data_IF_385285299826
#
_entry.id   IF_385285299826
#
_cell.length_a   1.000
_cell.length_b   1.000
_cell.length_c   1.000
_cell.angle_alpha   90.00
_cell.angle_beta   90.00
_cell.angle_gamma   90.00
#
_symmetry.space_group_name_H-M   'P 1'
#
loop_
_entity.id
_entity.type
_entity.pdbx_description
1 polymer ?
#
# COMPACT_ATOMS: atom_id res chain seq x y z
N UNK A 1 29.09 4.77 -9.92
CA UNK A 1 27.89 4.57 -9.82
C UNK A 1 27.82 4.75 -7.67
N UNK A 2 28.74 4.71 -6.91
CA UNK A 2 28.50 4.07 -5.20
C UNK A 2 27.91 5.54 -4.55
N UNK A 3 27.72 6.34 -5.57
CA UNK A 3 27.47 7.93 -5.33
C UNK A 3 26.11 7.76 -5.16
N UNK A 4 25.45 7.31 -6.49
CA UNK A 4 24.57 7.32 -6.87
C UNK A 4 22.53 7.07 -5.92
N UNK A 5 22.05 7.38 -6.18
CA UNK A 5 20.61 6.52 -5.32
C UNK A 5 20.23 5.75 -6.21
N UNK A 6 20.94 4.36 -6.00
CA UNK A 6 20.19 3.02 -6.57
C UNK A 6 19.62 2.35 -5.71
N UNK A 7 18.88 1.09 -5.98
CA UNK A 7 18.31 0.32 -5.12
C UNK A 7 18.61 -1.03 -6.33
N UNK A 8 19.29 -2.26 -5.77
CA UNK A 8 19.54 -3.29 -7.13
C UNK A 8 17.66 -4.21 -6.75
N UNK A 9 17.52 -4.58 -8.00
CA UNK A 9 15.99 -5.24 -7.78
C UNK A 9 16.43 -6.48 -8.83
N UNK A 10 16.96 -7.49 -8.18
CA UNK A 10 16.83 -9.00 -8.54
C UNK A 10 15.51 -9.66 -9.19
N UNK A 11 15.40 -10.52 -10.39
CA UNK A 11 14.38 -11.12 -10.61
C UNK A 11 13.58 -10.37 -11.40
N UNK A 12 12.44 -10.64 -11.59
CA UNK A 12 11.73 -9.83 -12.38
C UNK A 12 10.00 -11.01 -13.44
N UNK A 13 8.95 -10.82 -12.31
CA UNK A 13 7.88 -11.43 -12.66
C UNK A 13 8.19 -12.88 -12.96
N UNK A 14 9.09 -13.69 -12.54
CA UNK A 14 9.35 -15.33 -12.76
C UNK A 14 9.72 -15.59 -11.54
N UNK A 15 9.03 -17.14 -11.58
CA UNK A 15 9.50 -17.97 -10.17
C UNK A 15 10.70 -18.29 -9.86
N UNK A 16 10.73 -18.94 -8.48
CA UNK A 16 11.98 -19.91 -8.89
C UNK A 16 11.66 -20.76 -8.25
N UNK A 17 11.72 -21.99 -9.30
CA UNK A 17 11.00 -23.04 -9.44
C UNK A 17 11.89 -24.21 -9.16
N UNK A 18 13.37 -24.17 -8.82
CA UNK A 18 14.11 -25.02 -8.50
C UNK A 18 15.41 -24.43 -8.08
N UNK A 19 16.40 -25.47 -7.33
CA UNK A 19 17.67 -24.93 -6.54
C UNK A 19 18.51 -23.96 -7.69
N UNK A 20 19.18 -24.35 -9.24
CA UNK A 20 19.40 -23.96 -10.06
C UNK A 20 19.23 -22.27 -10.47
N UNK A 21 17.83 -22.44 -9.83
CA UNK A 21 17.28 -20.81 -10.29
C UNK A 21 17.91 -19.86 -9.03
N UNK A 22 17.92 -20.44 -7.82
CA UNK A 22 17.87 -19.92 -6.88
C UNK A 22 19.30 -19.56 -6.24
N UNK A 23 20.15 -20.53 -7.02
CA UNK A 23 21.57 -20.24 -7.36
C UNK A 23 22.18 -19.47 -7.92
N UNK A 24 21.77 -19.07 -9.54
CA UNK A 24 21.45 -18.17 -10.30
C UNK A 24 21.23 -16.50 -9.41
N UNK A 25 19.98 -16.75 -8.81
CA UNK A 25 19.92 -15.27 -7.87
C UNK A 25 20.94 -15.17 -6.83
N UNK A 26 21.06 -15.96 -6.40
CA UNK A 26 22.39 -15.90 -5.31
C UNK A 26 23.62 -15.40 -5.64
N UNK A 27 24.36 -15.87 -6.59
CA UNK A 27 25.71 -15.34 -7.59
C UNK A 27 25.23 -14.11 -7.99
N UNK A 28 24.27 -13.64 -8.30
CA UNK A 28 24.11 -13.00 -8.73
C UNK A 28 24.50 -11.30 -7.74
N UNK A 29 23.65 -11.69 -6.42
CA UNK A 29 23.33 -10.63 -5.72
C UNK A 29 24.89 -10.58 -5.05
N UNK A 30 26.05 -11.95 -5.21
CA UNK A 30 27.00 -11.93 -4.73
C UNK A 30 28.27 -10.78 -5.40
N UNK A 31 27.51 -11.09 -6.79
CA UNK A 31 28.40 -10.38 -7.73
C UNK A 31 28.30 -9.01 -7.42
N UNK A 32 26.90 -8.46 -7.48
CA UNK A 32 26.43 -7.33 -6.90
C UNK A 32 27.21 -6.74 -5.68
N UNK A 33 27.45 -7.41 -4.72
CA UNK A 33 27.62 -6.83 -3.14
C UNK A 33 29.02 -6.41 -3.53
N UNK A 34 29.74 -7.57 -4.46
CA UNK A 34 31.41 -7.77 -4.53
C UNK A 34 31.92 -6.20 -5.39
N UNK A 35 31.15 -5.94 -6.37
CA UNK A 35 31.19 -4.97 -7.57
C UNK A 35 30.50 -3.44 -6.72
N UNK A 36 29.91 -3.34 -5.67
CA UNK A 36 29.11 -2.36 -5.27
C UNK A 36 29.85 -2.38 -3.74
N UNK A 37 30.68 -3.05 -3.09
CA UNK A 37 30.71 -2.97 -1.52
C UNK A 37 29.72 -2.96 -0.60
N UNK A 38 28.85 -3.00 -1.08
CA UNK A 38 27.42 -3.61 0.08
C UNK A 38 26.99 -1.75 0.01
N UNK A 39 26.73 -1.38 -1.03
CA UNK A 39 26.52 0.15 -0.95
C UNK A 39 25.19 0.78 -0.82
N UNK A 40 24.25 -0.06 -1.71
CA UNK A 40 22.88 0.08 -1.93
C UNK A 40 21.85 -1.44 -1.60
N UNK A 41 20.82 -1.17 -1.22
CA UNK A 41 19.85 -2.26 -0.81
C UNK A 41 19.71 -3.18 -2.09
N UNK A 42 19.65 -4.06 -1.50
CA UNK A 42 18.69 -5.09 -2.40
C UNK A 42 17.63 -5.88 -2.21
N UNK A 43 16.79 -6.10 -3.44
CA UNK A 43 15.45 -6.84 -2.79
C UNK A 43 15.41 -7.74 -4.64
N UNK A 44 14.54 -8.81 -4.72
CA UNK A 44 14.00 -9.86 -5.75
C UNK A 44 12.29 -9.27 -5.96
N UNK A 45 12.23 -8.85 -7.00
CA UNK A 45 10.50 -8.95 -8.32
C UNK A 45 9.98 -10.35 -7.98
N UNK A 46 8.85 -10.76 -7.47
CA UNK A 46 8.41 -11.94 -7.88
C UNK A 46 7.80 -11.74 -8.55
N UNK A 47 7.19 -13.27 -9.51
CA UNK A 47 6.04 -13.42 -10.39
C UNK A 47 4.99 -12.68 -9.34
N UNK A 48 3.74 -12.34 -10.37
CA UNK A 48 2.60 -11.92 -10.18
C UNK A 48 1.47 -13.02 -8.63
N UNK A 49 1.60 -12.58 -7.53
CA UNK A 49 0.55 -13.26 -6.21
C UNK A 49 1.92 -13.53 -5.46
N UNK A 50 3.13 -13.44 -5.49
CA UNK A 50 4.32 -13.69 -5.26
C UNK A 50 4.76 -12.81 -3.87
N UNK A 51 5.43 -13.36 -3.72
CA UNK A 51 6.92 -12.66 -2.58
C UNK A 51 8.13 -12.76 -2.44
N UNK A 52 9.19 -11.83 -2.55
CA UNK A 52 10.58 -12.60 -2.21
C UNK A 52 10.29 -13.51 -1.40
N UNK A 53 9.79 -12.91 0.34
CA UNK A 53 9.86 -13.97 1.27
C UNK A 53 9.90 -15.14 1.28
N UNK A 54 9.29 -15.98 0.14
CA UNK A 54 8.89 -17.24 -0.43
C UNK A 54 9.71 -17.76 -0.62
N UNK A 55 11.34 -17.15 -0.72
CA UNK A 55 12.50 -17.76 -1.44
C UNK A 55 13.77 -17.53 -0.88
N UNK A 56 13.74 -15.79 -0.31
CA UNK A 56 15.25 -15.04 -0.05
C UNK A 56 14.83 -14.61 1.20
N UNK A 57 14.11 -14.83 1.80
CA UNK A 57 13.58 -13.95 3.32
C UNK A 57 15.02 -13.89 4.29
N UNK A 58 15.29 -15.65 4.18
CA UNK A 58 16.82 -15.63 5.13
C UNK A 58 17.69 -15.01 4.67
N UNK A 59 17.77 -14.53 3.21
CA UNK A 59 19.50 -14.39 2.67
C UNK A 59 19.39 -12.98 3.00
N UNK A 60 20.92 -13.29 3.29
CA UNK A 60 22.02 -11.38 4.16
C UNK A 60 21.85 -10.51 3.28
N UNK A 61 21.62 -11.25 1.89
CA UNK A 61 21.64 -10.57 0.86
C UNK A 61 20.37 -9.23 0.58
N UNK A 62 18.95 -9.68 0.68
CA UNK A 62 17.86 -9.66 0.92
C UNK A 62 17.84 -8.05 1.58
N UNK A 63 17.96 -7.11 1.26
CA UNK A 63 17.94 -6.06 2.38
C UNK A 63 16.25 -5.65 3.06
N UNK A 64 14.84 -6.11 1.59
CA UNK A 64 13.80 -6.03 2.56
C UNK A 64 13.14 -6.80 1.27
N UNK A 65 11.93 -7.21 1.39
CA UNK A 65 10.82 -7.86 0.50
C UNK A 65 10.18 -6.91 -0.19
N UNK A 66 9.97 -7.92 -1.66
CA UNK A 66 8.97 -7.34 -2.48
C UNK A 66 7.98 -7.86 -2.89
N UNK A 67 7.01 -7.53 -3.20
CA UNK A 67 5.27 -8.09 -3.51
C UNK A 67 5.06 -7.66 -5.08
N UNK A 68 4.50 -8.30 -5.56
CA UNK A 68 3.54 -8.61 -6.88
C UNK A 68 2.30 -8.45 -6.80
N UNK A 69 1.26 -7.79 -5.95
CA UNK A 69 0.23 -8.34 -5.71
C UNK A 69 -0.90 -8.18 -6.79
N UNK A 70 -0.78 -7.13 -7.60
CA UNK A 70 -1.79 -7.27 -9.00
C UNK A 70 -1.77 -8.26 -9.85
N UNK A 71 -2.71 -8.24 -10.64
CA UNK A 71 -3.13 -6.98 -11.10
C UNK A 71 -4.88 -6.88 -10.81
N UNK A 72 -5.41 -7.51 -9.61
CA UNK A 72 -6.95 -7.59 -9.27
C UNK A 72 -7.45 -6.70 -8.58
N UNK A 73 -8.35 -6.12 -8.87
CA UNK A 73 -8.94 -4.97 -7.83
C UNK A 73 -9.71 -5.39 -6.14
N UNK A 74 -9.37 -6.55 -6.21
CA UNK A 74 -10.31 -6.78 -5.00
C UNK A 74 -9.13 -7.47 -3.73
N UNK A 75 -9.81 -7.17 -2.61
CA UNK A 75 -8.52 -7.25 -1.31
C UNK A 75 -8.67 -9.03 -1.04
N UNK A 76 -8.05 -9.51 -1.97
CA UNK A 76 -7.79 -11.38 -1.61
C UNK A 76 -6.59 -11.88 -1.15
N UNK A 77 -6.62 -13.17 -1.20
CA UNK A 77 -5.20 -12.92 -0.18
C UNK A 77 -3.70 -12.38 -0.77
N UNK A 78 -3.53 -12.05 -1.43
CA UNK A 78 -2.32 -11.57 -2.07
C UNK A 78 -2.09 -9.86 -1.45
N UNK A 79 -2.93 -9.26 -1.27
CA UNK A 79 -2.90 -8.58 -0.50
C UNK A 79 -2.47 -8.26 1.06
N UNK A 80 -3.40 -9.61 1.53
CA UNK A 80 -3.62 -9.80 3.22
C UNK A 80 -1.93 -10.53 3.22
N UNK A 81 -0.76 -10.64 2.70
CA UNK A 81 0.42 -11.29 2.26
C UNK A 81 1.50 -9.97 2.33
N UNK A 82 0.73 -8.77 2.17
CA UNK A 82 1.61 -7.95 2.91
C UNK A 82 2.26 -7.57 4.29
N UNK A 83 0.98 -8.26 5.01
CA UNK A 83 1.21 -8.51 6.68
C UNK A 83 1.86 -9.40 6.54
N UNK A 84 1.34 -10.30 5.98
CA UNK A 84 2.37 -11.74 6.76
C UNK A 84 3.44 -11.48 6.00
N UNK A 85 4.21 -11.13 5.33
CA UNK A 85 5.55 -10.83 5.18
C UNK A 85 5.80 -9.54 6.27
N UNK A 86 5.39 -8.61 6.82
CA UNK A 86 5.75 -7.81 7.86
C UNK A 86 5.73 -9.06 8.48
N UNK A 87 5.35 -9.71 9.48
CA UNK A 87 4.87 -10.47 10.74
C UNK A 87 6.39 -11.29 10.63
N UNK A 88 7.35 -11.67 9.44
CA UNK A 88 8.41 -12.52 9.43
C UNK A 88 9.15 -12.35 10.62
N UNK A 89 9.84 -13.31 10.74
CA UNK A 89 10.99 -13.13 11.63
C UNK A 89 12.48 -14.02 10.85
N UNK A 90 14.10 -12.68 10.96
CA UNK A 90 14.01 -11.69 11.10
C UNK A 90 12.94 -10.77 10.61
N UNK A 91 12.25 -9.48 11.45
CA UNK A 91 11.34 -8.91 10.45
C UNK A 91 11.96 -8.24 9.73
N UNK A 92 11.63 -8.03 8.51
CA UNK A 92 12.60 -7.01 6.94
C UNK A 92 11.18 -6.20 6.74
N UNK A 93 11.54 -4.74 6.26
CA UNK A 93 10.77 -4.09 5.29
C UNK A 93 9.94 -4.78 4.22
N UNK A 94 8.68 -4.27 3.80
CA UNK A 94 7.81 -4.82 3.02
C UNK A 94 7.62 -3.64 1.91
N UNK A 95 7.34 -3.90 0.36
CA UNK A 95 6.86 -2.74 -0.58
C UNK A 95 6.25 -4.08 -1.30
N UNK A 96 4.87 -3.05 -1.55
CA UNK A 96 4.46 -3.42 -2.71
C UNK A 96 5.02 -3.07 -4.69
N UNK A 97 6.35 -3.83 -4.92
CA UNK A 97 6.59 -3.20 -6.56
C UNK A 97 5.71 -3.39 -7.49
N UNK A 98 4.64 -4.12 -7.38
CA UNK A 98 3.92 -4.25 -8.84
C UNK A 98 2.03 -4.76 -8.11
N UNK A 99 1.88 -3.58 -7.47
CA UNK A 99 0.19 -3.57 -7.58
C UNK A 99 -0.20 -3.60 -8.74
N UNK A 100 -2.25 -3.38 -8.58
CA UNK A 100 -2.78 -3.14 -9.83
C UNK A 100 -2.39 -1.68 -10.37
N UNK A 101 -2.12 -1.98 -11.35
CA UNK A 101 -2.12 -0.69 -12.23
C UNK A 101 -2.95 0.51 -12.57
N UNK A 102 -2.87 1.54 -13.15
CA UNK A 102 -4.03 2.27 -13.34
C UNK A 102 -4.37 2.26 -15.50
N UNK A 103 -5.76 1.94 -15.49
CA UNK A 103 -5.85 1.92 -16.95
C UNK A 103 -5.10 0.06 -17.04
N UNK A 104 -5.17 -0.73 -16.23
CA UNK A 104 -4.67 -1.90 -16.75
C UNK A 104 -5.92 -3.17 -16.85
N UNK A 105 -6.19 -4.21 -17.68
CA UNK A 105 -7.12 -4.65 -17.96
C UNK A 105 -6.96 -5.39 -16.81
N UNK A 106 -8.33 -5.85 -16.16
CA UNK A 106 -8.71 -6.28 -14.84
C UNK A 106 -8.10 -8.17 -15.40
N UNK A 107 -7.54 -8.29 -14.68
CA UNK A 107 -7.00 -9.80 -14.52
C UNK A 107 -6.33 -10.15 -16.12
N UNK A 108 -5.69 -9.51 -16.76
CA UNK A 108 -5.38 -9.58 -17.88
C UNK A 108 -6.99 -9.69 -19.10
N UNK A 109 -7.61 -9.44 -19.02
CA UNK A 109 -9.15 -9.72 -19.78
C UNK A 109 -9.66 -8.00 -20.09
N UNK A 110 -9.38 -7.26 -21.01
CA UNK A 110 -9.57 -6.17 -21.11
C UNK A 110 -11.01 -6.30 -21.64
N UNK A 111 -11.53 -7.44 -22.13
CA UNK A 111 -12.76 -7.07 -23.38
C UNK A 111 -13.72 -7.76 -22.12
N UNK A 112 -13.29 -8.81 -21.45
CA UNK A 112 -14.44 -9.27 -20.22
C UNK A 112 -14.72 -8.65 -19.05
N UNK A 113 -13.56 -8.01 -18.85
CA UNK A 113 -13.75 -7.03 -17.33
C UNK A 113 -13.60 -5.25 -17.39
N UNK A 114 -12.82 -5.30 -18.25
CA UNK A 114 -12.14 -3.82 -18.75
C UNK A 114 -11.10 -3.40 -18.11
N UNK A 115 -10.78 -2.15 -18.06
CA UNK A 115 -9.79 -1.44 -16.99
C UNK A 115 -9.79 -1.02 -15.68
N UNK A 116 -8.86 -1.14 -15.13
CA UNK A 116 -8.76 -0.64 -13.46
C UNK A 116 -9.01 1.06 -13.60
N UNK A 117 -9.55 1.37 -12.63
CA UNK A 117 -9.45 3.51 -12.56
C UNK A 117 -8.82 3.32 -11.20
N UNK A 118 -8.25 5.06 -10.90
CA UNK A 118 -7.57 5.76 -9.86
C UNK A 118 -8.46 4.87 -8.15
N UNK A 119 -9.33 4.34 -8.74
CA UNK A 119 -9.52 4.13 -7.17
C UNK A 119 -9.40 2.81 -6.59
N UNK A 120 -8.92 1.68 -7.78
CA UNK A 120 -8.90 0.56 -7.99
C UNK A 120 -7.01 0.87 -7.66
N UNK A 121 -6.34 2.24 -7.78
CA UNK A 121 -4.80 1.68 -7.57
C UNK A 121 -4.77 2.23 -5.96
N UNK A 122 -5.82 3.16 -5.48
CA UNK A 122 -5.61 3.97 -4.22
C UNK A 122 -5.88 2.92 -2.93
N UNK A 123 -6.60 1.92 -3.53
CA UNK A 123 -6.96 1.16 -2.59
C UNK A 123 -6.01 0.52 -1.96
N UNK A 124 -4.97 -0.58 -2.94
CA UNK A 124 -3.98 -1.00 -2.97
C UNK A 124 -2.35 -0.11 -2.12
N UNK A 125 -2.72 0.99 -2.53
CA UNK A 125 -1.37 2.01 -1.59
C UNK A 125 -2.00 2.19 -0.36
N UNK A 126 -3.39 2.48 0.52
CA UNK A 126 -3.69 2.38 1.35
C UNK A 126 -3.04 0.76 2.20
N UNK A 127 -4.14 -0.13 1.28
CA UNK A 127 -4.17 -1.50 2.30
C UNK A 127 -2.46 -2.05 2.19
N UNK A 128 -1.64 -1.52 1.42
CA UNK A 128 -0.37 -1.94 1.85
C UNK A 128 0.57 -1.15 3.02
N UNK A 129 0.15 0.50 2.75
CA UNK A 129 0.55 1.17 4.03
C UNK A 129 0.07 0.84 5.09
N UNK A 130 -1.32 0.69 5.33
CA UNK A 130 -1.66 0.48 7.01
C UNK A 130 -1.45 -1.14 7.07
N UNK A 131 -1.06 -2.41 5.82
CA UNK A 131 -0.66 -3.60 6.51
C UNK A 131 0.56 -3.55 6.71
N UNK A 132 1.53 -2.80 6.89
CA UNK A 132 3.05 -2.84 7.26
C UNK A 132 4.32 -2.65 5.92
N UNK A 133 3.30 -1.99 4.85
CA UNK A 133 4.57 -1.88 4.08
C UNK A 133 5.02 -0.72 4.08
N UNK A 134 6.69 -0.46 3.58
CA UNK A 134 7.19 0.76 4.11
C UNK A 134 7.13 1.64 2.88
N UNK A 135 6.22 1.42 2.18
CA UNK A 135 6.15 2.36 1.07
C UNK A 135 5.39 1.44 -0.72
N UNK A 136 4.94 2.07 -1.23
CA UNK A 136 4.54 1.20 -2.25
C UNK A 136 4.48 1.90 -3.85
N UNK A 137 4.67 0.97 -4.74
CA UNK A 137 5.22 1.45 -6.34
C UNK A 137 3.66 1.39 -7.11
N UNK A 138 3.41 2.93 -7.89
CA UNK A 138 2.85 3.58 -8.18
C UNK A 138 2.77 2.65 -10.30
N UNK A 139 1.63 1.96 -10.86
CA UNK A 139 2.22 1.95 -12.46
C UNK A 139 0.68 1.86 -13.12
N UNK A 140 1.45 2.16 -13.99
CA UNK A 140 0.33 2.84 -15.02
C UNK A 140 0.27 2.01 -17.05
N UNK A 141 -0.56 1.41 -16.97
CA UNK A 141 -0.82 0.20 -18.10
C UNK A 141 -0.25 0.71 -19.28
N UNK A 142 -0.33 1.94 -19.89
CA UNK A 142 0.51 2.76 -21.00
C UNK A 142 1.83 3.09 -20.48
N UNK A 143 1.99 3.22 -19.33
CA UNK A 143 3.52 4.07 -19.02
C UNK A 143 4.38 3.33 -19.26
N UNK A 144 4.38 2.01 -17.94
CA UNK A 144 5.68 0.43 -18.12
C UNK A 144 5.46 0.79 -19.30
N UNK A 145 4.83 -0.19 -20.97
CA UNK A 145 5.61 -0.30 -22.08
C UNK A 145 5.51 1.08 -22.82
N UNK A 146 5.62 1.78 -22.09
CA UNK A 146 6.04 3.83 -22.97
C UNK A 146 5.11 3.59 -24.15
N UNK A 147 3.92 3.62 -24.36
CA UNK A 147 2.77 2.94 -25.18
C UNK A 147 2.50 4.25 -25.83
N UNK A 148 3.00 4.21 -27.32
CA UNK A 148 2.18 5.35 -28.39
C UNK A 148 2.16 5.09 -29.70
N UNK A 149 1.29 6.06 -30.63
CA UNK A 149 0.83 5.35 -31.75
C UNK A 149 2.15 5.02 -32.29
N UNK A 150 2.24 3.64 -33.96
CA UNK A 150 3.25 3.51 -33.88
C UNK A 150 4.01 2.28 -33.33
N UNK A 151 3.52 2.18 -32.42
CA UNK A 151 4.21 1.06 -31.21
C UNK A 151 3.20 0.06 -31.39
N UNK A 152 3.76 -1.38 -31.44
CA UNK A 152 2.52 -3.01 -30.86
C UNK A 152 2.09 -2.42 -29.68
N UNK A 153 0.88 -3.02 -29.77
CA UNK A 153 0.17 -2.52 -28.14
C UNK A 153 0.78 -3.86 -27.33
N UNK A 154 0.74 -4.13 -26.17
CA UNK A 154 0.62 -4.74 -24.95
C UNK A 154 -0.43 -4.79 -24.34
N UNK A 155 -1.52 -5.76 -24.03
CA UNK A 155 -2.63 -5.41 -23.51
C UNK A 155 -3.74 -4.17 -23.88
N UNK A 156 -3.57 -4.01 -24.86
CA UNK A 156 -4.95 -3.26 -25.16
C UNK A 156 -4.77 -1.53 -24.09
N UNK A 157 -3.66 -0.97 -24.21
CA UNK A 157 -3.16 0.68 -23.51
C UNK A 157 -4.38 1.19 -23.97
N UNK A 158 -5.25 2.16 -23.31
CA UNK A 158 -6.30 2.81 -23.74
C UNK A 158 -5.47 4.56 -24.26
N UNK A 159 -4.28 5.26 -23.89
CA UNK A 159 -3.95 5.91 -24.31
C UNK A 159 -2.18 5.89 -24.28
N UNK A 160 -1.40 6.86 -24.95
CA UNK A 160 -0.23 7.40 -24.99
C UNK A 160 0.01 7.52 -23.46
N UNK A 161 1.85 6.97 -23.16
CA UNK A 161 2.49 7.10 -21.94
C UNK A 161 2.88 8.89 -21.65
N UNK A 162 2.72 9.86 -22.54
CA UNK A 162 2.57 10.79 -22.58
C UNK A 162 1.36 11.72 -22.11
N UNK A 163 0.05 11.16 -22.26
CA UNK A 163 -1.10 11.36 -21.59
C UNK A 163 -1.08 10.59 -20.45
N UNK A 164 -0.84 9.29 -20.02
CA UNK A 164 -1.20 8.65 -19.15
C UNK A 164 -0.73 8.98 -17.77
N UNK A 165 0.37 9.75 -18.03
CA UNK A 165 1.71 10.20 -16.46
C UNK A 165 0.57 11.41 -16.15
N UNK A 166 -0.84 11.85 -16.72
CA UNK A 166 -1.33 12.84 -16.25
C UNK A 166 -2.67 12.34 -15.67
N UNK A 167 -2.91 10.93 -15.68
CA UNK A 167 -3.80 10.37 -15.34
C UNK A 167 -4.27 10.63 -13.78
N UNK A 168 -5.55 10.42 -12.88
CA UNK A 168 -5.63 10.64 -11.71
C UNK A 168 -4.90 10.32 -10.69
N UNK A 169 -4.48 8.42 -10.47
CA UNK A 169 -4.47 8.14 -9.77
C UNK A 169 -2.50 8.10 -9.73
N UNK A 170 -1.91 8.58 -10.54
CA UNK A 170 -0.46 9.07 -10.88
C UNK A 170 -0.37 10.57 -9.58
N UNK A 171 -1.66 11.90 -9.99
CA UNK A 171 -1.57 12.53 -9.46
C UNK A 171 -1.71 12.31 -7.18
N UNK A 172 -2.54 10.96 -7.55
CA UNK A 172 -3.11 11.01 -5.69
C UNK A 172 -1.64 10.39 -5.08
N UNK A 173 -1.15 9.53 -5.51
CA UNK A 173 -0.16 8.72 -4.86
C UNK A 173 0.68 9.88 -3.99
N UNK A 174 1.10 10.77 -4.18
CA UNK A 174 1.23 11.91 -3.40
C UNK A 174 0.84 12.15 -1.90
N UNK A 175 -0.34 12.00 -2.22
CA UNK A 175 -1.31 12.13 -1.08
C UNK A 175 -1.33 11.10 -0.13
N UNK A 176 -0.98 9.92 -0.15
CA UNK A 176 -0.74 8.93 0.79
C UNK A 176 0.72 8.68 1.65
N UNK A 177 1.79 9.03 0.74
CA UNK A 177 2.92 9.98 1.14
C UNK A 177 3.52 10.96 2.26
N UNK A 178 2.50 11.80 1.70
CA UNK A 178 2.33 13.04 2.68
C UNK A 178 1.86 12.58 4.18
N UNK A 179 0.65 11.61 3.99
CA UNK A 179 -0.46 11.51 4.96
C UNK A 179 0.57 10.36 6.25
N UNK A 180 1.33 9.85 5.51
CA UNK A 180 1.80 9.05 6.62
C UNK A 180 3.29 9.89 7.17
N UNK A 181 3.75 10.40 6.66
CA UNK A 181 5.09 11.54 6.73
C UNK A 181 4.71 12.58 7.76
N UNK A 182 3.25 12.90 8.09
CA UNK A 182 2.70 14.01 8.84
C UNK A 182 3.01 13.45 10.21
N UNK A 183 3.05 12.15 10.73
CA UNK A 183 3.33 11.87 11.88
C UNK A 183 4.58 10.70 12.14
N UNK A 184 4.70 10.60 13.08
CA UNK A 184 6.04 9.86 13.53
C UNK A 184 6.09 8.32 13.39
N UNK A 185 6.88 8.23 11.99
CA UNK A 185 6.46 6.94 10.48
C UNK A 185 7.08 5.61 11.66
N UNK A 186 8.06 5.63 12.18
CA UNK A 186 9.10 4.83 12.20
C UNK A 186 8.42 3.82 13.45
N UNK A 187 8.08 4.10 14.26
CA UNK A 187 6.96 2.98 15.51
C UNK A 187 5.47 2.79 14.94
N UNK A 188 5.19 3.19 13.94
CA UNK A 188 3.88 2.89 13.07
C UNK A 188 3.72 1.21 12.68
N UNK A 189 2.54 1.03 13.47
CA UNK A 189 2.28 -0.70 13.74
C UNK A 189 0.80 -0.47 13.12
N UNK A 190 0.42 -1.63 11.81
CA UNK A 190 -0.41 -2.46 11.51
C UNK A 190 -0.88 -2.69 12.56
N UNK A 191 -2.85 -2.20 12.75
CA UNK A 191 -3.56 -2.49 14.25
C UNK A 191 -4.85 -2.40 13.72
N UNK A 192 -5.55 -3.50 13.34
CA UNK A 192 -6.96 -3.66 13.07
C UNK A 192 -7.73 -3.50 13.98
N UNK A 193 -7.10 -3.86 15.31
CA UNK A 193 -7.83 -3.59 16.68
C UNK A 193 -8.40 -2.30 16.92
N UNK A 194 -8.32 -1.36 16.46
CA UNK A 194 -8.46 0.11 16.31
C UNK A 194 -10.14 -0.10 16.12
N UNK A 195 -10.51 -1.10 14.89
CA UNK A 195 -11.93 -1.14 14.33
C UNK A 195 -12.54 -2.11 15.04
N UNK A 196 -13.92 -1.76 15.15
CA UNK A 196 -14.72 -2.62 15.96
C UNK A 196 -15.41 -3.09 15.18
N UNK A 197 -15.48 -4.80 15.07
CA UNK A 197 -16.13 -5.60 14.09
C UNK A 197 -17.38 -5.50 13.99
N UNK A 198 -18.21 -5.40 12.90
CA UNK A 198 -19.66 -5.58 13.00
C UNK A 198 -20.17 -7.23 12.67
N UNK A 199 -21.01 -7.49 13.28
CA UNK A 199 -21.45 -8.81 13.37
C UNK A 199 -21.33 -9.42 12.22
N UNK A 200 -21.69 -8.49 10.99
CA UNK A 200 -21.52 -9.21 9.59
C UNK A 200 -19.80 -8.82 9.58
N UNK A 201 -18.93 -10.18 9.14
CA UNK A 201 -17.35 -9.71 9.08
C UNK A 201 -17.43 -9.52 8.21
N UNK A 202 -17.97 -9.55 6.57
CA UNK A 202 -17.82 -9.25 5.56
C UNK A 202 -18.48 -7.60 5.57
N UNK A 203 -18.79 -7.03 6.17
CA UNK A 203 -19.25 -5.34 6.49
C UNK A 203 -18.18 -4.37 6.96
N UNK A 204 -17.70 -4.86 8.02
CA UNK A 204 -16.75 -4.41 8.67
C UNK A 204 -16.05 -4.99 9.72
N UNK A 205 -14.42 -5.05 9.42
CA UNK A 205 -13.82 -4.73 8.38
C UNK A 205 -13.48 -5.33 7.11
N UNK A 206 -14.55 -6.00 6.69
CA UNK A 206 -15.49 -6.27 5.30
C UNK A 206 -14.04 -7.12 4.90
N UNK A 207 -14.51 -6.92 3.30
CA UNK A 207 -13.69 -8.18 2.40
C UNK A 207 -13.59 -7.48 1.09
N UNK A 208 -12.64 -7.99 0.07
CA UNK A 208 -12.72 -7.53 -0.95
C UNK A 208 -12.41 -6.35 -1.13
N UNK A 209 -13.06 -5.33 -1.74
CA UNK A 209 -13.28 -4.02 -2.27
C UNK A 209 -13.43 -3.09 -0.91
N UNK A 210 -14.47 -3.76 -0.20
CA UNK A 210 -14.65 -3.03 1.24
C UNK A 210 -14.04 -3.33 2.38
N UNK A 211 -12.80 -4.32 2.13
CA UNK A 211 -11.83 -4.14 3.16
C UNK A 211 -11.17 -2.87 3.83
N UNK A 212 -11.66 -2.30 5.12
CA UNK A 212 -11.23 -1.48 5.73
C UNK A 212 -9.71 -2.10 6.21
N UNK A 213 -8.67 -1.25 6.39
CA UNK A 213 -7.36 -1.80 7.34
C UNK A 213 -7.32 -0.26 7.62
N UNK A 214 -6.35 -0.32 9.32
CA UNK A 214 -6.29 0.58 10.22
C UNK A 214 -4.46 -0.01 10.25
N UNK A 215 -4.04 1.57 10.74
CA UNK A 215 -2.31 1.16 11.48
C UNK A 215 -2.37 2.66 12.49
N UNK A 216 -1.74 2.03 13.35
CA UNK A 216 -1.52 3.31 14.56
C UNK A 216 -0.10 3.44 14.77
N UNK A 217 0.59 4.20 15.82
CA UNK A 217 1.42 4.55 16.69
C UNK A 217 1.47 3.72 17.54
N UNK A 218 2.58 2.48 17.56
CA UNK A 218 2.86 1.34 18.57
C UNK A 218 2.34 2.09 19.92
N UNK A 219 2.94 3.51 20.24
CA UNK A 219 2.88 3.83 21.62
C UNK A 219 1.64 4.67 21.97
N UNK A 220 0.69 4.58 20.80
CA UNK A 220 -0.80 5.30 20.27
C UNK A 220 -1.17 6.68 20.62
N UNK A 221 -0.16 7.49 19.61
CA UNK A 221 -0.37 9.15 19.80
C UNK A 221 -1.08 9.40 18.40
N UNK A 222 -1.33 8.00 17.25
CA UNK A 222 -2.00 8.79 16.61
C UNK A 222 -2.76 7.21 15.85
N UNK A 223 -3.60 7.11 15.34
CA UNK A 223 -4.62 6.37 14.81
C UNK A 223 -4.99 6.48 13.23
N UNK A 224 -5.10 5.88 12.19
CA UNK A 224 -5.89 6.14 11.22
C UNK A 224 -6.64 4.88 10.35
N UNK A 225 -7.71 5.43 10.17
CA UNK A 225 -8.27 4.15 9.66
C UNK A 225 -8.86 4.36 7.83
N UNK A 226 -8.61 3.84 7.18
CA UNK A 226 -9.06 2.81 5.43
C UNK A 226 -10.22 2.92 5.51
N UNK A 227 -10.82 3.57 4.79
CA UNK A 227 -12.56 3.64 4.15
C UNK A 227 -12.60 3.39 3.20
N UNK A 228 -12.78 2.24 2.18
CA UNK A 228 -12.55 2.62 0.36
C UNK A 228 -14.00 2.81 0.28
N UNK A 229 -15.34 2.30 0.94
CA UNK A 229 -16.63 2.36 1.22
C UNK A 229 -17.03 3.43 1.88
N UNK A 230 -17.86 4.29 1.53
CA UNK A 230 -18.59 4.75 2.47
C UNK A 230 -19.40 4.31 2.86
N UNK A 231 -19.32 4.30 4.72
CA UNK A 231 -20.31 3.22 4.97
C UNK A 231 -20.06 3.72 7.05
N UNK A 232 -21.20 3.78 7.69
CA UNK A 232 -20.75 3.75 9.00
C UNK A 232 -19.38 2.88 9.93
N UNK A 233 -18.76 3.05 10.94
CA UNK A 233 -17.98 2.43 11.40
C UNK A 233 -17.77 2.23 12.82
N UNK A 234 -17.30 1.48 13.88
CA UNK A 234 -17.04 1.90 15.20
C UNK A 234 -15.68 1.77 15.44
N UNK A 235 -14.98 2.61 15.95
CA UNK A 235 -13.41 2.69 16.37
C UNK A 235 -13.55 2.46 17.94
N UNK A 236 -12.16 1.74 18.40
CA UNK A 236 -12.18 1.51 20.02
C UNK A 236 -10.98 2.77 20.32
N UNK A 237 -11.67 3.67 21.29
CA UNK A 237 -10.83 5.18 21.34
C UNK A 237 -9.87 4.72 22.52
N UNK A 238 -9.66 3.68 22.92
CA UNK A 238 -8.47 2.99 24.16
C UNK A 238 -7.80 2.65 23.01
N UNK A 239 -7.25 2.61 22.07
CA UNK A 239 -6.21 2.42 21.02
C UNK A 239 -4.99 4.14 20.76
N UNK A 240 -5.75 4.46 21.53
CA UNK A 240 -4.85 6.18 21.56
C UNK A 240 -5.03 6.31 22.25
N UNK A 241 -3.79 7.27 22.73
CA UNK A 241 -3.41 8.10 24.32
C UNK A 241 -4.15 9.42 24.64
N UNK A 242 -4.22 10.02 25.49
CA UNK A 242 -4.94 11.41 26.17
C UNK A 242 -6.01 10.91 26.61
N UNK A 243 -6.90 12.16 26.77
CA UNK A 243 -7.95 11.95 27.97
C UNK A 243 -9.00 12.53 26.41
N UNK A 244 -8.64 13.18 25.09
CA UNK A 244 -9.40 13.73 24.07
C UNK A 244 -8.62 13.38 22.98
N UNK A 245 -9.41 12.80 21.68
CA UNK A 245 -8.86 12.59 20.67
C UNK A 245 -9.54 13.58 19.63
N UNK A 246 -8.37 14.10 18.84
CA UNK A 246 -8.95 15.48 17.66
C UNK A 246 -9.44 14.38 16.55
N UNK A 247 -10.30 14.43 15.65
CA UNK A 247 -10.58 13.77 14.34
C UNK A 247 -11.19 14.44 13.17
N UNK A 248 -10.24 13.85 12.27
CA UNK A 248 -10.24 14.55 10.40
C UNK A 248 -10.57 13.58 9.72
N UNK A 249 -11.86 14.14 8.82
CA UNK A 249 -11.51 13.07 7.46
C UNK A 249 -10.47 13.48 6.55
N UNK A 250 -9.54 12.69 6.18
CA UNK A 250 -8.61 12.97 5.17
C UNK A 250 -9.21 12.19 3.55
N UNK A 251 -9.54 13.21 2.84
CA UNK A 251 -9.49 13.07 1.23
C UNK A 251 -8.69 12.11 0.22
N UNK A 252 -8.36 11.20 0.45
CA UNK A 252 -7.08 10.60 -0.53
C UNK A 252 -6.79 11.19 -2.05
N UNK A 253 -8.32 12.09 -2.62
CA UNK A 253 -8.36 12.26 -4.01
C UNK A 253 -7.09 13.48 -4.31
N UNK A 254 -7.36 14.35 -3.01
CA UNK A 254 -7.14 15.61 -3.00
C UNK A 254 -6.23 16.37 -1.83
N UNK A 255 -5.98 15.75 -0.58
CA UNK A 255 -4.59 15.53 0.21
C UNK A 255 -5.43 16.59 1.45
N UNK A 256 -6.79 17.00 1.07
CA UNK A 256 -7.49 17.99 2.11
C UNK A 256 -7.92 17.16 3.55
N UNK A 257 -7.84 17.64 4.87
CA UNK A 257 -7.96 17.33 5.76
C UNK A 257 -9.58 18.04 5.95
N UNK A 258 -10.28 17.68 6.84
CA UNK A 258 -11.81 18.01 7.62
C UNK A 258 -11.57 17.65 8.76
N UNK A 259 -11.74 18.83 9.41
CA UNK A 259 -12.13 18.76 11.26
C UNK A 259 -13.43 18.04 11.69
N UNK A 260 -13.77 17.39 12.28
CA UNK A 260 -14.97 16.64 12.56
C UNK A 260 -15.22 16.99 13.69
N UNK A 261 -14.27 16.94 15.00
CA UNK A 261 -14.52 17.27 16.11
C UNK A 261 -13.36 16.82 17.06
N UNK A 262 -13.50 17.33 18.19
CA UNK A 262 -12.56 16.49 19.36
C UNK A 262 -13.08 15.96 20.41
N UNK A 263 -12.88 15.05 20.73
CA UNK A 263 -13.92 13.82 21.33
C UNK A 263 -13.24 13.14 22.73
N UNK A 264 -13.99 12.37 23.46
CA UNK A 264 -13.50 12.05 24.55
C UNK A 264 -12.84 10.47 24.58
N UNK A 265 -11.69 10.40 25.14
CA UNK A 265 -11.29 8.78 24.45
C UNK A 265 -11.48 7.86 25.73
N UNK A 266 -12.64 7.15 25.33
CA UNK A 266 -13.41 6.67 26.11
C UNK A 266 -14.39 5.44 25.16
N UNK A 267 -14.07 4.34 25.24
CA UNK A 267 -15.30 3.32 25.20
C UNK A 267 -14.85 2.87 23.14
N UNK A 268 -16.06 2.93 22.67
CA UNK A 268 -16.39 3.27 21.48
C UNK A 268 -17.04 4.20 20.25
N UNK A 269 -16.99 4.73 19.41
CA UNK A 269 -17.11 5.56 18.72
C UNK A 269 -17.75 5.29 17.64
N UNK A 270 -18.76 5.47 16.77
CA UNK A 270 -19.26 5.48 15.83
C UNK A 270 -19.04 7.07 14.67
N UNK A 271 -18.36 6.36 13.55
CA UNK A 271 -17.84 7.65 12.14
C UNK A 271 -18.62 7.07 10.79
N UNK A 272 -19.09 8.22 10.34
CA UNK A 272 -19.39 8.00 9.27
C UNK A 272 -18.66 9.05 7.93
N UNK A 273 -18.26 7.95 7.08
CA UNK A 273 -17.74 8.68 5.88
C UNK A 273 -18.55 10.03 5.34
N UNK A 274 -17.81 10.99 4.83
CA UNK A 274 -18.43 12.34 4.35
C UNK A 274 -19.62 12.22 3.07
N UNK A 275 -19.21 11.38 2.56
CA UNK A 275 -19.75 10.94 1.03
C UNK A 275 -19.93 9.74 1.02
N UNK A 276 -21.53 9.07 0.76
CA UNK A 276 -21.79 7.84 0.34
C UNK A 276 -21.26 7.59 -1.18
N UNK A 277 -20.69 6.22 -1.36
CA UNK A 277 -20.45 5.68 -2.41
C UNK A 277 -19.41 4.19 -2.87
N UNK A 278 -18.92 4.04 -3.76
CA UNK A 278 -18.32 2.88 -3.27
C UNK A 278 -16.58 2.75 -4.15
N UNK A 279 -16.69 4.28 -4.36
CA UNK A 279 -15.27 4.71 -5.27
C UNK A 279 -14.76 6.17 -4.93
N UNK A 280 -15.84 6.13 -3.96
CA UNK A 280 -14.90 7.21 -2.76
C UNK A 280 -14.46 6.99 -1.16
N UNK A 281 -13.51 6.75 -1.63
CA UNK A 281 -12.71 6.21 -0.32
C UNK A 281 -12.57 7.67 0.48
N UNK A 282 -12.14 7.40 2.22
CA UNK A 282 -11.40 8.01 3.02
C UNK A 282 -10.75 7.57 3.88
N UNK A 283 -10.06 8.39 4.91
CA UNK A 283 -9.26 8.05 5.42
C UNK A 283 -9.77 8.81 7.13
N UNK A 284 -9.94 8.15 8.27
CA UNK A 284 -10.29 8.73 9.55
C UNK A 284 -9.00 8.91 10.22
N UNK A 285 -8.52 10.10 10.42
CA UNK A 285 -7.44 10.28 11.06
C UNK A 285 -7.92 10.85 12.34
N UNK A 286 -7.09 10.02 13.75
CA UNK A 286 -7.37 10.28 14.94
C UNK A 286 -5.84 10.57 15.64
N UNK A 287 -5.96 11.68 16.54
CA UNK A 287 -4.50 12.03 17.30
C UNK A 287 -4.88 12.39 18.53
N UNK A 288 -3.74 11.98 19.42
CA UNK A 288 -3.76 12.26 20.48
C UNK A 288 -3.90 14.28 20.57
N UNK A 289 -4.61 14.62 21.42
CA UNK A 289 -4.70 16.20 21.57
C UNK A 289 -3.60 16.61 21.94
N UNK A 290 -2.92 16.35 22.95
CA UNK A 290 -1.67 16.87 23.28
C UNK A 290 -0.75 16.76 22.03
N UNK A 291 -0.37 15.95 21.72
CA UNK A 291 0.63 15.81 19.83
C UNK A 291 0.73 17.11 19.25
N UNK A 292 -0.75 17.67 18.97
CA UNK A 292 -0.58 18.88 18.53
C UNK A 292 -0.07 18.56 17.03
N UNK A 293 -0.44 17.72 16.57
CA UNK A 293 0.00 16.74 15.00
C UNK A 293 -0.74 17.90 14.17
N UNK A 294 -0.22 17.85 12.91
CA UNK A 294 -0.34 19.18 11.64
C UNK A 294 -1.74 18.98 11.15
N UNK A 295 -2.70 19.48 10.71
CA UNK A 295 -3.23 18.75 9.70
C UNK A 295 -3.58 19.63 8.20
N UNK A 296 -2.04 20.26 7.98
CA UNK A 296 -1.61 20.56 6.59
C UNK A 296 -0.07 20.25 6.50
N UNK A 297 0.14 19.75 5.25
CA UNK A 297 1.75 19.47 4.81
C UNK A 297 2.62 20.81 5.17
#
# INVERSE_FOLDING_TARGET
YWDKQLVWILGGDRNVDNDTHRAIIRAMAKGLSEGDGGAHLMTFHPRGGGGSSQYFHDDAWLSFNMRQNGHNVEFNRNYQKTLEDYNRQPTKPVIDGEPIYEDHPISFKADDNGHSIAADVRRPLYWDLFTGACGHTYGHHSVWQMWQPGRGPINRPLMPWYEAIHQPGANQMQFGRRLIELRPQLNRIPDDAVIVADEIQSSVPGTGRYRFCATRDADGSYAFVYVPVGRKFKVRMDKITGTEVVAHWYNPRTGQFSFIGNFSNVGEREFESPTPGEVLDWILVLDDVSKRYSSSP
#
